data_IF_821252530521
#
_entry.id   IF_821252530521
#
_cell.length_a   1.000
_cell.length_b   1.000
_cell.length_c   1.000
_cell.angle_alpha   90.00
_cell.angle_beta   90.00
_cell.angle_gamma   90.00
#
_symmetry.space_group_name_H-M   'P 1'
#
loop_
_entity.id
_entity.type
_entity.pdbx_description
1 polymer ?
#
# COMPACT_ATOMS: atom_id res chain seq x y z
N UNK A 1 6.73 -36.37 -34.66
CA UNK A 1 5.90 -35.01 -34.77
C UNK A 1 6.22 -34.11 -33.37
N UNK A 2 6.88 -33.05 -33.82
CA UNK A 2 7.14 -31.59 -32.51
C UNK A 2 5.41 -31.28 -32.67
N UNK A 3 5.05 -31.23 -31.54
CA UNK A 3 3.86 -30.60 -31.28
C UNK A 3 3.86 -28.94 -31.63
N UNK A 4 3.64 -28.47 -32.83
CA UNK A 4 3.57 -26.51 -32.83
C UNK A 4 2.73 -26.34 -31.73
N UNK A 5 3.04 -25.81 -30.72
CA UNK A 5 3.01 -24.90 -29.79
C UNK A 5 2.63 -23.57 -30.43
N UNK A 6 1.29 -23.45 -30.92
CA UNK A 6 0.53 -22.12 -31.86
C UNK A 6 1.23 -20.83 -30.62
N UNK A 7 1.26 -20.28 -31.06
CA UNK A 7 2.19 -18.80 -30.33
C UNK A 7 0.33 -18.18 -29.72
N UNK A 8 -0.42 -18.69 -29.07
CA UNK A 8 -1.34 -17.59 -29.01
C UNK A 8 -0.83 -16.18 -28.34
N UNK A 9 -1.14 -15.09 -28.98
CA UNK A 9 -0.48 -14.34 -28.36
C UNK A 9 -1.61 -13.97 -26.92
N UNK A 10 -0.78 -14.71 -25.91
CA UNK A 10 -1.46 -15.00 -24.91
C UNK A 10 -1.33 -12.92 -24.07
N UNK A 11 -2.70 -12.37 -24.22
CA UNK A 11 -2.96 -11.28 -23.80
C UNK A 11 -2.02 -10.73 -22.26
N UNK A 12 -1.34 -9.94 -22.43
CA UNK A 12 -0.16 -9.54 -20.87
C UNK A 12 -0.88 -9.26 -20.64
N UNK A 13 -0.91 -8.62 -19.11
CA UNK A 13 -1.39 -7.69 -18.54
C UNK A 13 -0.85 -7.19 -16.92
N UNK A 14 -0.79 -5.70 -16.86
CA UNK A 14 -0.51 -5.51 -15.56
C UNK A 14 -1.70 -5.28 -14.47
N UNK A 15 -1.59 -5.84 -13.15
CA UNK A 15 -2.37 -5.40 -12.50
C UNK A 15 -1.65 -4.75 -10.71
N UNK A 16 -2.41 -4.14 -10.29
CA UNK A 16 -2.35 -3.48 -9.01
C UNK A 16 -3.62 -4.29 -8.06
N UNK A 17 -3.09 -4.80 -7.12
CA UNK A 17 -3.69 -5.45 -6.07
C UNK A 17 -3.55 -4.56 -4.88
N UNK A 18 -5.16 -4.26 -4.12
CA UNK A 18 -5.03 -4.13 -2.61
C UNK A 18 -5.82 -5.31 -1.82
N UNK A 19 -5.24 -5.09 -0.72
CA UNK A 19 -5.43 -5.98 0.70
C UNK A 19 -5.93 -5.54 1.50
N UNK A 20 -7.04 -5.84 2.00
CA UNK A 20 -7.69 -4.82 3.08
C UNK A 20 -7.23 -4.81 4.50
N UNK A 21 -6.62 -5.99 4.75
CA UNK A 21 -5.59 -6.50 6.21
C UNK A 21 -4.74 -5.19 6.33
N UNK A 22 -4.88 -4.40 7.38
CA UNK A 22 -3.60 -3.76 7.52
C UNK A 22 -3.59 -3.85 9.11
N UNK A 23 -2.43 -3.04 10.00
CA UNK A 23 -2.25 -3.29 10.91
C UNK A 23 -2.34 -1.51 11.15
N UNK A 24 -2.97 -0.51 12.70
CA UNK A 24 -2.81 0.47 12.83
C UNK A 24 -1.46 0.29 13.84
N UNK A 25 -0.46 1.39 13.82
CA UNK A 25 0.34 1.62 14.37
C UNK A 25 0.60 2.79 15.52
N UNK A 26 0.76 2.60 16.57
CA UNK A 26 -0.17 3.53 17.58
C UNK A 26 1.48 4.49 18.02
N UNK A 27 1.58 5.76 18.70
CA UNK A 27 2.35 6.76 20.09
C UNK A 27 2.11 5.70 21.02
N UNK A 28 2.93 5.22 21.90
CA UNK A 28 2.71 5.20 23.46
C UNK A 28 2.51 6.42 24.03
N UNK A 29 2.64 7.37 23.71
CA UNK A 29 2.20 8.84 24.83
C UNK A 29 1.27 9.30 24.03
N UNK A 30 0.30 10.38 24.44
CA UNK A 30 -0.41 11.39 23.84
C UNK A 30 -0.26 12.41 23.23
N UNK A 31 -0.96 12.80 22.05
CA UNK A 31 -0.32 13.35 21.35
C UNK A 31 -0.25 15.00 21.99
N UNK A 32 0.67 15.60 21.51
CA UNK A 32 0.49 17.21 22.12
C UNK A 32 1.84 18.29 21.40
N UNK A 33 1.67 19.17 21.25
CA UNK A 33 2.84 20.02 20.64
C UNK A 33 3.60 20.90 21.75
N UNK A 34 3.37 20.43 23.04
CA UNK A 34 4.49 20.80 23.73
C UNK A 34 5.55 20.14 24.62
N UNK A 35 5.85 19.28 24.15
CA UNK A 35 6.87 18.28 23.93
C UNK A 35 6.79 17.45 22.79
N UNK A 36 8.35 17.22 22.26
CA UNK A 36 9.14 16.73 20.94
C UNK A 36 9.30 15.13 20.74
N UNK A 37 9.07 14.64 21.96
CA UNK A 37 9.95 13.44 22.12
C UNK A 37 9.25 12.60 21.16
N UNK A 38 9.96 11.61 20.75
CA UNK A 38 9.41 10.82 19.51
C UNK A 38 8.55 9.34 20.21
N UNK A 39 8.29 9.61 21.04
CA UNK A 39 7.47 8.48 21.47
C UNK A 39 5.63 8.72 21.58
N UNK A 40 5.97 10.59 21.53
CA UNK A 40 4.42 11.07 21.26
C UNK A 40 4.18 11.52 19.61
N UNK A 41 5.71 11.79 18.89
CA UNK A 41 4.81 11.85 17.51
C UNK A 41 5.42 10.72 16.34
N UNK A 42 6.33 9.55 16.93
CA UNK A 42 6.62 8.97 16.22
C UNK A 42 5.89 7.66 16.37
N UNK A 43 4.73 7.13 14.73
CA UNK A 43 4.52 5.18 15.45
C UNK A 43 5.10 4.46 14.56
N UNK A 44 6.45 4.45 13.98
CA UNK A 44 7.31 3.41 13.94
C UNK A 44 7.82 2.11 15.10
N UNK A 45 7.53 0.75 14.17
CA UNK A 45 7.69 0.05 15.67
C UNK A 45 8.91 0.07 16.00
N UNK A 46 10.04 0.73 15.37
CA UNK A 46 11.63 0.51 15.88
C UNK A 46 11.74 0.96 17.07
N UNK A 47 10.75 2.11 17.20
CA UNK A 47 10.72 3.52 18.22
C UNK A 47 9.96 2.99 19.24
N UNK A 48 9.05 2.69 19.07
CA UNK A 48 7.65 2.86 19.81
C UNK A 48 7.88 1.16 20.80
N UNK A 49 8.72 0.46 20.22
CA UNK A 49 9.14 -0.87 20.92
C UNK A 49 10.02 -0.57 22.10
N UNK A 50 10.73 0.39 22.18
CA UNK A 50 11.67 1.16 23.42
C UNK A 50 10.97 1.24 24.68
N UNK A 51 9.49 2.19 24.41
CA UNK A 51 8.91 2.11 25.20
C UNK A 51 7.82 0.96 25.61
N UNK A 52 8.25 -0.13 25.88
CA UNK A 52 6.97 -1.45 26.19
C UNK A 52 6.70 -1.32 27.57
N UNK A 53 5.42 -1.07 27.62
CA UNK A 53 4.98 -0.57 29.10
C UNK A 53 4.36 0.73 29.63
N UNK A 54 5.16 1.71 28.75
CA UNK A 54 5.12 3.30 28.88
C UNK A 54 3.76 3.83 28.01
N UNK A 55 2.56 3.10 28.42
CA UNK A 55 1.11 3.46 27.71
C UNK A 55 1.00 5.12 28.97
N UNK A 56 0.96 5.82 27.81
CA UNK A 56 0.11 7.42 29.07
C UNK A 56 -1.78 6.69 28.73
N UNK A 57 -1.89 5.84 28.04
CA UNK A 57 -3.76 4.97 28.31
C UNK A 57 -3.72 3.57 28.73
N UNK A 58 -3.95 3.41 29.54
CA UNK A 58 -4.25 1.67 29.89
C UNK A 58 -5.04 0.66 29.05
N UNK A 59 -5.71 1.61 28.20
CA UNK A 59 -6.87 1.28 26.98
C UNK A 59 -5.97 0.59 25.70
N UNK A 60 -4.38 1.16 25.84
CA UNK A 60 -3.60 0.94 24.52
C UNK A 60 -3.01 -0.19 25.22
N UNK A 61 -2.46 -1.32 23.74
CA UNK A 61 -1.88 -2.49 23.91
C UNK A 61 -0.09 -1.87 23.98
N UNK A 62 0.43 -3.14 25.22
CA UNK A 62 1.84 -2.65 25.46
C UNK A 62 2.53 -3.15 23.90
N UNK A 63 2.14 -3.45 23.24
CA UNK A 63 2.54 -3.83 21.84
C UNK A 63 2.57 -2.29 20.56
N UNK A 64 2.03 -1.27 21.13
CA UNK A 64 1.52 -0.24 20.55
C UNK A 64 0.61 -0.15 18.81
N UNK A 65 -0.03 -1.54 18.89
CA UNK A 65 -0.54 -1.67 17.58
C UNK A 65 -1.87 -2.63 17.81
N UNK A 66 -2.47 -2.17 16.68
CA UNK A 66 -3.90 -2.80 16.54
C UNK A 66 -4.07 -3.48 15.27
N UNK A 67 -4.97 -4.49 15.19
CA UNK A 67 -5.53 -5.12 13.73
C UNK A 67 -6.56 -4.27 13.28
N UNK A 68 -7.34 -4.46 11.94
CA UNK A 68 -8.06 -3.73 11.24
C UNK A 68 -9.18 -3.68 12.61
N UNK A 69 -9.96 -4.60 12.70
CA UNK A 69 -11.07 -4.81 13.75
C UNK A 69 -11.37 -4.18 14.80
N UNK A 70 -9.98 -4.15 15.68
CA UNK A 70 -9.69 -3.46 17.22
C UNK A 70 -9.68 -2.67 16.47
N UNK A 71 -9.32 -1.44 15.50
CA UNK A 71 -9.19 0.16 14.97
C UNK A 71 -11.17 0.08 14.32
N UNK A 72 -11.79 -0.59 13.82
CA UNK A 72 -12.99 -0.23 13.21
C UNK A 72 -13.88 -0.17 14.55
N UNK A 73 -13.95 -1.08 16.01
CA UNK A 73 -14.56 -1.48 17.23
C UNK A 73 -14.27 -0.02 17.57
N UNK A 74 -13.07 1.05 17.99
CA UNK A 74 -12.65 1.70 17.93
C UNK A 74 -13.20 2.83 17.72
N UNK A 75 -13.52 3.05 16.22
CA UNK A 75 -14.64 3.89 15.47
C UNK A 75 -15.91 4.19 15.91
N UNK A 76 -16.63 3.23 16.15
CA UNK A 76 -17.79 3.12 16.81
C UNK A 76 -18.12 3.14 18.01
N UNK A 77 -17.07 2.87 18.66
CA UNK A 77 -17.44 2.89 20.19
C UNK A 77 -17.22 4.71 20.66
N UNK A 78 -16.45 5.29 20.31
CA UNK A 78 -16.13 6.58 20.21
C UNK A 78 -16.71 7.49 19.50
N UNK A 79 -16.51 7.11 18.07
CA UNK A 79 -17.36 8.24 17.47
C UNK A 79 -18.72 7.77 16.27
N UNK A 80 -19.72 6.51 17.09
CA UNK A 80 -19.98 5.97 16.39
C UNK A 80 -20.43 5.32 14.82
N UNK A 81 -19.20 5.76 14.03
CA UNK A 81 -18.67 5.46 12.84
C UNK A 81 -17.69 4.11 12.67
N UNK A 82 -18.25 3.20 13.30
CA UNK A 82 -17.34 2.02 13.13
C UNK A 82 -17.80 1.83 10.83
N UNK A 83 -18.65 2.01 10.38
CA UNK A 83 -18.82 1.97 9.15
C UNK A 83 -17.93 2.81 8.08
N UNK A 84 -17.26 3.88 8.89
CA UNK A 84 -16.14 4.95 7.88
C UNK A 84 -15.52 4.69 7.44
N UNK A 85 -14.61 3.25 8.21
CA UNK A 85 -13.33 2.14 6.97
C UNK A 85 -14.21 1.99 6.09
N UNK A 86 -15.24 1.34 5.54
CA UNK A 86 -15.70 0.50 4.65
C UNK A 86 -16.40 1.77 3.48
N UNK A 87 -16.73 2.29 4.11
CA UNK A 87 -18.11 3.59 3.20
C UNK A 87 -16.86 4.46 3.02
N UNK A 88 -15.39 5.37 3.37
CA UNK A 88 -14.73 6.23 2.95
C UNK A 88 -13.40 6.30 3.19
N UNK A 89 -12.87 5.48 4.18
CA UNK A 89 -11.42 5.48 4.48
C UNK A 89 -10.66 4.46 3.44
N UNK A 90 -11.13 3.47 3.70
CA UNK A 90 -10.98 2.43 2.36
C UNK A 90 -10.65 2.16 1.02
N UNK A 91 -11.86 2.99 0.71
CA UNK A 91 -12.04 3.52 -0.54
C UNK A 91 -11.09 4.51 -0.99
N UNK A 92 -11.11 5.53 -0.38
CA UNK A 92 -9.99 6.46 -0.93
C UNK A 92 -8.60 6.44 -1.23
N UNK A 93 -8.01 5.36 0.06
CA UNK A 93 -7.06 4.56 -0.43
C UNK A 93 -6.65 4.07 -1.47
N UNK A 94 -7.78 3.30 -1.87
CA UNK A 94 -7.90 2.39 -3.05
C UNK A 94 -7.87 3.43 -4.25
N UNK A 95 -8.62 4.56 -4.38
CA UNK A 95 -8.67 5.39 -5.09
C UNK A 95 -7.33 6.34 -5.66
N UNK A 96 -6.18 6.57 -4.38
CA UNK A 96 -5.24 7.38 -4.32
C UNK A 96 -4.11 6.33 -4.79
N UNK A 97 -4.11 4.80 -4.50
CA UNK A 97 -3.05 3.59 -4.63
C UNK A 97 -3.41 3.39 -6.14
N UNK A 98 -4.93 3.09 -6.85
CA UNK A 98 -5.25 3.19 -8.51
C UNK A 98 -4.53 4.32 -8.44
N UNK A 99 -4.41 5.38 -8.59
CA UNK A 99 -3.59 6.77 -9.51
C UNK A 99 -2.19 6.43 -9.40
N UNK A 100 -1.65 6.31 -8.21
CA UNK A 100 -0.26 6.02 -8.72
C UNK A 100 -0.06 4.66 -8.88
N UNK A 101 -0.74 3.38 -9.41
CA UNK A 101 -0.40 2.44 -9.79
C UNK A 101 -0.53 2.54 -11.79
N UNK A 102 -2.05 3.66 -11.79
CA UNK A 102 -1.78 3.84 -13.12
C UNK A 102 -0.39 4.55 -13.74
N UNK A 103 0.14 5.95 -12.93
CA UNK A 103 1.29 6.43 -13.12
C UNK A 103 2.27 5.52 -13.33
N UNK A 104 2.76 4.27 -12.44
CA UNK A 104 3.94 3.59 -12.18
C UNK A 104 3.71 2.81 -13.60
N UNK A 105 2.59 2.28 -13.93
CA UNK A 105 2.76 1.52 -15.17
C UNK A 105 2.98 2.10 -16.47
N UNK A 106 2.88 3.25 -16.62
CA UNK A 106 3.56 4.21 -18.11
C UNK A 106 5.50 4.36 -17.51
N UNK A 107 5.91 4.41 -16.51
CA UNK A 107 7.40 4.46 -15.80
C UNK A 107 7.80 3.47 -15.13
N UNK A 108 7.52 2.34 -15.41
CA UNK A 108 8.41 1.18 -15.18
C UNK A 108 8.38 -0.08 -16.32
N UNK A 109 9.54 -0.81 -16.27
CA UNK A 109 9.52 -1.55 -17.27
C UNK A 109 8.47 -2.54 -16.60
N UNK A 110 7.54 -3.21 -17.15
CA UNK A 110 6.69 -4.40 -16.94
C UNK A 110 7.18 -5.79 -17.98
N UNK A 111 7.69 -6.57 -16.70
CA UNK A 111 7.80 -8.03 -17.65
C UNK A 111 7.10 -8.62 -17.10
N UNK A 112 6.19 -9.87 -17.98
CA UNK A 112 5.84 -10.93 -17.19
C UNK A 112 5.93 -11.57 -16.23
N UNK A 113 5.31 -12.33 -15.35
CA UNK A 113 5.95 -13.50 -14.15
C UNK A 113 6.77 -12.78 -13.10
N UNK A 114 6.77 -11.59 -13.06
CA UNK A 114 7.25 -10.59 -12.18
C UNK A 114 6.14 -9.98 -11.20
N UNK A 115 6.49 -9.52 -10.05
CA UNK A 115 5.60 -9.05 -9.19
C UNK A 115 6.45 -8.56 -8.10
N UNK A 116 5.77 -7.37 -7.40
CA UNK A 116 6.32 -6.94 -6.20
C UNK A 116 5.31 -6.41 -5.03
N UNK A 117 6.15 -6.56 -4.01
CA UNK A 117 5.18 -6.05 -2.48
C UNK A 117 5.08 -4.86 -2.16
N UNK A 118 4.26 -3.84 -2.35
CA UNK A 118 4.73 -2.54 -1.35
C UNK A 118 3.81 -2.36 -0.28
N UNK A 119 4.31 -1.95 0.83
CA UNK A 119 3.72 -1.66 2.21
C UNK A 119 3.53 0.16 1.87
N UNK A 120 2.31 0.74 2.19
CA UNK A 120 2.36 2.18 2.14
C UNK A 120 1.47 2.37 3.49
N UNK A 121 1.91 3.93 4.15
CA UNK A 121 1.81 3.94 5.82
C UNK A 121 1.07 5.32 5.24
N UNK A 122 -0.05 5.15 6.18
CA UNK A 122 -1.09 6.20 5.83
C UNK A 122 -1.71 6.62 6.99
N UNK A 123 -1.99 8.10 7.27
CA UNK A 123 -2.13 8.75 8.67
C UNK A 123 -3.81 8.84 8.25
N UNK A 124 -4.42 8.76 9.31
CA UNK A 124 -6.14 9.07 9.30
C UNK A 124 -6.23 9.90 10.73
N UNK A 125 -7.15 11.50 9.90
CA UNK A 125 -7.37 12.55 10.20
C UNK A 125 -8.14 12.51 10.58
N UNK A 126 -8.71 13.29 11.89
CA UNK A 126 -9.72 13.63 12.31
C UNK A 126 -11.10 13.62 11.74
N UNK A 127 -11.27 14.36 10.20
CA UNK A 127 -12.43 14.28 9.66
C UNK A 127 -12.40 12.73 8.86
N UNK A 128 -11.28 11.77 9.01
CA UNK A 128 -11.76 10.43 8.71
C UNK A 128 -10.95 10.56 7.42
N UNK A 129 -10.31 11.13 6.52
CA UNK A 129 -9.28 11.33 5.35
C UNK A 129 -7.66 10.72 5.70
N UNK A 130 -7.71 9.91 4.67
CA UNK A 130 -6.65 8.76 4.77
C UNK A 130 -5.49 9.94 3.75
N UNK A 131 -4.33 10.02 3.94
CA UNK A 131 -3.30 10.62 3.98
C UNK A 131 -2.06 9.88 3.73
N UNK A 132 -1.37 9.43 2.11
CA UNK A 132 -0.25 8.80 2.51
C UNK A 132 1.39 9.61 2.78
N UNK A 133 1.66 8.76 3.59
CA UNK A 133 3.36 9.39 4.07
C UNK A 133 4.43 8.94 3.40
N UNK A 134 4.12 7.77 3.14
CA UNK A 134 5.16 6.86 2.28
C UNK A 134 4.79 5.58 1.46
N UNK A 135 5.60 5.50 0.64
CA UNK A 135 5.55 3.82 0.00
C UNK A 135 6.66 2.98 0.41
N UNK A 136 6.89 1.88 0.94
CA UNK A 136 7.96 1.18 1.43
C UNK A 136 8.21 -0.04 0.09
N UNK A 137 9.33 -0.35 0.15
CA UNK A 137 9.60 -1.40 -1.11
C UNK A 137 11.21 -1.85 -0.49
N UNK A 138 10.84 -3.48 -0.29
CA UNK A 138 9.52 -4.15 0.00
C UNK A 138 8.94 -3.06 1.94
N UNK A 139 8.24 -3.70 1.95
CA UNK A 139 7.69 -3.83 3.62
C UNK A 139 8.17 -4.54 4.43
N UNK A 140 8.19 -4.26 5.53
CA UNK A 140 8.92 -5.07 6.68
C UNK A 140 7.62 -6.17 7.26
N UNK A 141 7.95 -7.48 6.77
CA UNK A 141 7.48 -8.44 7.03
C UNK A 141 7.38 -9.29 8.07
N UNK A 142 8.36 -8.79 9.61
CA UNK A 142 9.19 -9.37 10.61
C UNK A 142 7.34 -9.19 11.86
N UNK A 143 8.26 -10.35 12.50
CA UNK A 143 6.86 -10.87 13.65
C UNK A 143 7.59 -9.69 14.55
N UNK A 144 6.56 -9.16 15.04
CA UNK A 144 7.33 -8.55 16.58
C UNK A 144 6.30 -7.72 17.25
N UNK A 145 4.66 -8.44 16.54
CA UNK A 145 3.88 -8.50 17.72
C UNK A 145 2.53 -9.56 17.61
N UNK A 146 2.25 -9.57 18.06
CA UNK A 146 0.62 -10.77 17.48
C UNK A 146 -0.36 -10.35 16.08
N UNK A 147 -0.48 -8.91 16.41
CA UNK A 147 -0.96 -8.24 15.56
C UNK A 147 -0.19 -8.38 14.02
N UNK A 148 1.31 -8.16 14.13
CA UNK A 148 1.93 -8.27 13.00
C UNK A 148 2.39 -9.87 12.46
N UNK A 149 1.77 -11.23 13.39
CA UNK A 149 1.75 -12.26 12.95
C UNK A 149 0.70 -12.40 12.18
N UNK A 150 -0.86 -12.03 12.63
CA UNK A 150 -1.93 -12.09 12.38
C UNK A 150 -1.69 -11.25 10.36
N UNK A 151 -1.71 -10.36 10.18
CA UNK A 151 -1.33 -9.58 9.34
C UNK A 151 -0.75 -9.65 8.41
N UNK A 152 0.78 -10.24 8.64
CA UNK A 152 1.84 -11.11 7.69
C UNK A 152 0.99 -12.09 7.65
N UNK A 153 1.00 -12.64 8.27
CA UNK A 153 0.58 -14.22 7.88
C UNK A 153 -0.28 -14.46 6.45
N UNK A 154 -1.80 -13.47 7.20
CA UNK A 154 -2.84 -13.88 5.85
C UNK A 154 -2.50 -12.89 4.85
N UNK A 155 -1.43 -12.12 4.78
CA UNK A 155 -0.94 -11.34 3.43
C UNK A 155 -0.11 -12.03 2.59
N UNK A 156 0.72 -12.85 3.33
CA UNK A 156 1.33 -14.10 3.02
C UNK A 156 0.70 -14.74 2.30
N UNK A 157 0.08 -15.51 2.48
CA UNK A 157 -1.13 -16.42 2.37
C UNK A 157 -1.95 -16.51 1.49
N UNK A 158 -2.60 -14.90 1.29
CA UNK A 158 -2.93 -14.70 0.20
C UNK A 158 -2.32 -14.68 -1.31
N UNK A 159 -1.04 -13.49 -0.57
CA UNK A 159 0.08 -13.30 -1.83
C UNK A 159 0.30 -14.73 -2.84
N UNK A 160 0.67 -15.91 -2.16
CA UNK A 160 1.25 -17.15 -2.52
C UNK A 160 -0.28 -17.29 -3.85
N UNK A 161 -1.68 -16.87 -3.52
CA UNK A 161 -2.86 -17.40 -4.38
C UNK A 161 -3.12 -16.78 -5.39
N UNK A 162 -2.35 -15.02 -5.38
CA UNK A 162 -2.54 -14.46 -6.55
C UNK A 162 -1.16 -14.83 -7.16
N UNK A 163 0.16 -14.63 -6.91
CA UNK A 163 1.26 -15.24 -7.81
C UNK A 163 1.54 -16.03 -8.12
N UNK A 164 1.32 -17.58 -7.39
CA UNK A 164 1.29 -18.75 -8.07
C UNK A 164 -0.05 -19.08 -8.88
N UNK A 165 -1.30 -19.31 -7.87
CA UNK A 165 -2.37 -20.09 -8.04
C UNK A 165 -3.14 -19.49 -9.31
N UNK A 166 -3.23 -18.20 -9.29
CA UNK A 166 -3.71 -17.14 -10.53
C UNK A 166 -2.87 -17.22 -11.48
N UNK A 167 -1.62 -17.65 -11.78
CA UNK A 167 -0.57 -17.60 -13.09
C UNK A 167 -1.07 -19.09 -13.23
N UNK A 168 -1.48 -20.10 -12.79
CA UNK A 168 -1.26 -21.43 -13.06
C UNK A 168 -3.16 -21.41 -13.60
N UNK A 169 -3.96 -21.17 -13.02
CA UNK A 169 -5.60 -21.05 -13.19
C UNK A 169 -6.22 -19.72 -12.67
N UNK A 170 -6.13 -18.59 -13.83
CA UNK A 170 -6.98 -17.21 -13.71
C UNK A 170 -8.42 -17.24 -13.21
N UNK A 171 -8.54 -18.24 -12.90
CA UNK A 171 -10.19 -18.17 -11.66
C UNK A 171 -9.59 -18.57 -10.39
N UNK A 172 -8.91 -19.42 -9.72
CA UNK A 172 -8.38 -19.03 -8.83
C UNK A 172 -8.69 -18.06 -7.77
N UNK A 173 -8.91 -18.40 -6.22
CA UNK A 173 -8.93 -17.51 -5.12
C UNK A 173 -8.37 -16.60 -5.01
N UNK A 174 -8.47 -15.10 -4.61
CA UNK A 174 -7.59 -14.12 -4.37
C UNK A 174 -7.46 -13.64 -2.96
N UNK A 175 -7.82 -14.57 -2.49
CA UNK A 175 -8.24 -14.55 -0.47
C UNK A 175 -8.98 -13.08 -0.82
N UNK A 176 -8.37 -12.04 0.33
CA UNK A 176 -8.81 -10.82 0.60
C UNK A 176 -7.86 -9.70 -0.52
N UNK A 177 -7.03 -10.26 -1.70
CA UNK A 177 -6.67 -9.24 -2.59
C UNK A 177 -7.84 -8.82 -3.58
N UNK A 178 -7.99 -7.32 -3.75
CA UNK A 178 -9.28 -6.93 -4.62
C UNK A 178 -8.16 -6.55 -5.66
N UNK A 179 -8.36 -6.35 -7.31
CA UNK A 179 -7.89 -5.51 -8.29
C UNK A 179 -8.44 -4.02 -8.08
N UNK A 180 -7.49 -3.29 -8.01
CA UNK A 180 -7.47 -1.80 -7.74
C UNK A 180 -7.26 -1.21 -9.23
N UNK A 181 -6.30 -2.12 -10.06
CA UNK A 181 -5.81 -1.58 -11.88
C UNK A 181 -5.17 -2.56 -12.28
N UNK A 182 -5.79 -2.57 -13.39
CA UNK A 182 -5.88 -3.71 -14.41
C UNK A 182 -5.36 -2.73 -15.86
N UNK A 183 -4.29 -3.50 -16.85
CA UNK A 183 -4.60 -2.50 -18.08
C UNK A 183 -3.22 -3.87 -18.64
N UNK A 184 -3.78 -3.72 -20.33
CA UNK A 184 -2.96 -4.07 -21.15
C UNK A 184 -1.69 -3.85 -21.43
N UNK A 185 -0.16 -4.38 -21.22
CA UNK A 185 0.75 -4.19 -21.34
C UNK A 185 1.38 -3.65 -22.41
N UNK A 186 0.46 -3.84 -23.62
CA UNK A 186 1.21 -3.69 -25.43
C UNK A 186 0.24 -2.07 -25.14
N UNK A 187 -1.20 -2.12 -24.58
CA UNK A 187 -1.89 -0.42 -23.82
C UNK A 187 -0.63 0.61 -23.34
N UNK A 188 -0.06 0.15 -22.54
CA UNK A 188 0.83 1.09 -21.79
C UNK A 188 1.92 1.24 -22.45
N UNK A 189 2.51 0.65 -22.98
CA UNK A 189 3.26 0.40 -24.12
C UNK A 189 3.41 1.86 -25.12
N UNK A 190 2.32 1.14 -26.10
CA UNK A 190 2.00 2.36 -26.67
C UNK A 190 1.70 3.37 -26.65
N UNK A 191 1.10 3.83 -24.92
CA UNK A 191 0.66 4.90 -24.59
C UNK A 191 1.99 6.12 -24.15
N UNK A 192 2.98 4.59 -23.23
CA UNK A 192 4.68 5.94 -23.20
C UNK A 192 4.68 6.22 -24.42
N UNK A 193 5.36 5.33 -25.59
CA UNK A 193 5.85 5.88 -27.03
C UNK A 193 4.62 7.55 -27.36
N UNK A 194 3.89 7.28 -27.04
CA UNK A 194 3.23 9.01 -27.84
C UNK A 194 3.13 9.96 -26.29
N UNK A 195 3.03 9.93 -25.09
CA UNK A 195 3.57 10.50 -24.42
C UNK A 195 5.30 10.94 -24.10
N UNK A 196 6.45 10.12 -24.38
CA UNK A 196 7.73 10.51 -24.79
C UNK A 196 7.50 11.52 -26.57
N UNK A 197 6.92 11.49 -27.54
CA UNK A 197 6.83 12.32 -28.64
C UNK A 197 6.22 13.22 -28.65
N UNK A 198 5.18 13.59 -27.05
CA UNK A 198 4.97 14.81 -26.84
C UNK A 198 5.69 15.37 -25.97
N UNK A 199 6.32 14.85 -24.91
CA UNK A 199 7.24 15.63 -23.85
C UNK A 199 8.35 16.20 -24.74
N UNK A 200 8.93 15.17 -25.79
CA UNK A 200 10.01 15.61 -26.91
C UNK A 200 9.46 17.15 -27.79
N UNK A 201 8.35 17.01 -27.65
CA UNK A 201 7.49 18.48 -28.82
C UNK A 201 7.31 19.47 -27.45
N UNK A 202 7.23 19.01 -26.49
CA UNK A 202 7.22 20.39 -25.87
C UNK A 202 8.47 20.80 -25.11
N UNK A 203 9.72 20.01 -24.99
CA UNK A 203 11.11 20.14 -24.55
C UNK A 203 11.47 21.84 -25.33
N UNK A 204 11.64 21.97 -26.68
CA UNK A 204 11.79 22.45 -27.29
C UNK A 204 10.86 23.99 -27.26
N UNK A 205 10.56 24.10 -26.24
CA UNK A 205 9.97 25.47 -25.58
C UNK A 205 9.71 25.53 -24.62
N UNK A 206 11.32 25.56 -23.78
CA UNK A 206 11.26 26.49 -22.38
C UNK A 206 12.93 25.82 -21.64
N UNK A 207 13.97 26.61 -21.38
CA UNK A 207 15.02 26.10 -20.60
C UNK A 207 15.06 26.23 -19.48
N UNK A 208 15.68 25.37 -18.56
CA UNK A 208 15.45 26.04 -17.11
C UNK A 208 14.90 25.28 -16.19
N UNK A 209 14.96 24.45 -15.46
CA UNK A 209 14.81 24.42 -13.86
C UNK A 209 15.39 23.14 -13.35
N UNK A 210 16.21 23.43 -11.92
CA UNK A 210 16.98 22.46 -11.17
C UNK A 210 16.66 21.27 -10.76
N UNK A 211 16.72 20.62 -10.86
CA UNK A 211 16.68 19.35 -10.30
C UNK A 211 17.21 18.74 -8.80
N UNK A 212 16.93 19.16 -7.77
CA UNK A 212 17.10 19.17 -6.63
C UNK A 212 15.88 18.12 -5.80
N UNK A 213 16.07 16.89 -5.70
CA UNK A 213 16.29 15.64 -4.65
C UNK A 213 16.29 16.15 -3.46
N UNK A 214 14.84 16.85 -2.70
CA UNK A 214 15.54 16.68 -1.22
C UNK A 214 14.40 15.38 -0.75
N UNK A 215 14.82 14.39 -0.08
CA UNK A 215 13.92 13.47 0.89
C UNK A 215 13.89 13.71 1.81
N UNK A 216 12.99 14.56 2.97
CA UNK A 216 13.13 13.94 4.77
C UNK A 216 12.04 13.25 4.94
N UNK A 217 12.96 12.45 5.38
CA UNK A 217 11.88 11.39 6.25
C UNK A 217 11.02 10.80 5.94
#
# INVERSE_FOLDING_TARGET
MPISMKKASHETHFYAWSHPVCSVKLASQEFNLDKYDECIHLTNASIQQKYFHQNSNENLPNHHMWNLGTFILYLENEYGKGDVWDKSIFPEINRSLRKIAHSMAYHTELTPGRFEIFGCDWIITEDFKPYLLEINRPPCLGIYSPVSVSVCGKICEDLVKVVVDRMMNGEEDTGEFEIIYQAKIDDLKRGSLRRASTVSMASDKGSHIFNRRFSML
#
